data_IF_952311057297
#
_entry.id   IF_952311057297
#
_cell.length_a   1.000
_cell.length_b   1.000
_cell.length_c   1.000
_cell.angle_alpha   90.00
_cell.angle_beta   90.00
_cell.angle_gamma   90.00
#
_symmetry.space_group_name_H-M   'P 1'
#
loop_
_entity.id
_entity.type
_entity.pdbx_description
1 polymer ?
#
# COMPACT_ATOMS: atom_id res chain seq x y z
N UNK A 1 -12.18 40.75 -3.30
CA UNK A 1 -12.19 41.61 -4.68
C UNK A 1 -13.74 41.99 -5.49
N UNK A 2 -14.42 42.88 -4.73
CA UNK A 2 -15.77 42.60 -5.94
C UNK A 2 -15.36 43.21 -7.06
N UNK A 3 -15.78 42.22 -8.57
CA UNK A 3 -15.78 43.13 -9.42
C UNK A 3 -17.16 43.97 -9.47
N UNK A 4 -16.90 44.65 -9.67
CA UNK A 4 -17.91 45.94 -10.17
C UNK A 4 -18.49 46.21 -11.70
N UNK A 5 -19.76 44.99 -11.89
CA UNK A 5 -19.75 44.53 -12.92
C UNK A 5 -20.86 45.75 -13.42
N UNK A 6 -20.82 47.32 -13.18
CA UNK A 6 -21.31 48.56 -13.22
C UNK A 6 -20.99 48.74 -14.77
N UNK A 7 -21.06 48.04 -15.61
CA UNK A 7 -20.66 48.13 -16.83
C UNK A 7 -22.00 48.32 -17.85
N UNK A 8 -22.82 49.40 -17.95
CA UNK A 8 -24.36 49.75 -18.53
C UNK A 8 -24.51 48.54 -19.45
N UNK A 9 -26.14 47.87 -19.02
CA UNK A 9 -26.90 47.23 -20.16
C UNK A 9 -28.07 48.58 -19.86
N UNK A 10 -27.26 49.20 -20.47
CA UNK A 10 -27.85 50.78 -20.94
C UNK A 10 -28.97 51.05 -22.31
N UNK A 11 -28.99 49.66 -23.02
CA UNK A 11 -29.86 50.37 -23.85
C UNK A 11 -31.22 49.42 -23.30
N UNK A 12 -32.41 50.17 -23.60
CA UNK A 12 -33.38 49.35 -23.41
C UNK A 12 -34.46 48.37 -24.04
N UNK A 13 -34.71 47.54 -23.58
CA UNK A 13 -36.21 46.40 -24.30
C UNK A 13 -36.89 47.22 -25.26
N UNK A 14 -36.32 48.20 -26.01
CA UNK A 14 -36.57 48.13 -27.26
C UNK A 14 -36.63 47.14 -28.47
N UNK A 15 -37.36 45.80 -27.95
CA UNK A 15 -37.30 44.72 -29.01
C UNK A 15 -37.23 45.76 -30.53
N UNK A 16 -36.21 45.49 -31.28
CA UNK A 16 -35.69 45.97 -32.92
C UNK A 16 -36.65 45.24 -33.96
N UNK A 17 -38.12 45.73 -33.43
CA UNK A 17 -39.24 45.35 -34.25
C UNK A 17 -38.65 45.56 -36.07
N UNK A 18 -38.62 44.81 -36.94
CA UNK A 18 -38.39 44.70 -37.97
C UNK A 18 -39.00 45.63 -38.82
N UNK A 19 -40.18 45.88 -38.37
CA UNK A 19 -41.66 46.07 -39.60
C UNK A 19 -41.61 47.43 -38.93
N UNK A 20 -41.24 48.40 -37.98
CA UNK A 20 -40.92 49.34 -37.20
C UNK A 20 -40.80 50.77 -38.91
N UNK A 21 -39.68 49.88 -39.45
CA UNK A 21 -39.39 51.07 -40.63
C UNK A 21 -40.44 51.02 -41.68
N UNK A 22 -40.96 49.83 -41.87
CA UNK A 22 -42.20 49.67 -42.83
C UNK A 22 -43.26 50.56 -41.99
N UNK A 23 -43.45 50.78 -40.84
CA UNK A 23 -44.22 51.52 -40.34
C UNK A 23 -44.24 53.19 -40.80
N UNK A 24 -43.18 53.71 -40.43
CA UNK A 24 -42.79 54.74 -40.65
C UNK A 24 -42.61 55.44 -41.79
N UNK A 25 -42.63 54.33 -43.28
CA UNK A 25 -42.28 54.42 -44.28
C UNK A 25 -43.88 54.28 -44.67
N UNK A 26 -45.24 53.54 -44.16
CA UNK A 26 -46.50 53.54 -44.16
C UNK A 26 -46.97 55.48 -44.23
N UNK A 27 -46.35 55.45 -42.79
CA UNK A 27 -46.40 57.16 -41.98
C UNK A 27 -46.23 57.56 -43.41
N UNK A 28 -45.01 58.14 -43.77
CA UNK A 28 -44.37 58.84 -44.98
C UNK A 28 -44.88 59.19 -46.08
N UNK A 29 -45.69 57.97 -47.02
CA UNK A 29 -46.28 57.98 -48.06
C UNK A 29 -47.52 58.20 -47.80
N UNK A 30 -48.63 58.06 -46.90
CA UNK A 30 -49.56 58.56 -46.59
C UNK A 30 -49.51 60.17 -46.51
N UNK A 31 -48.59 61.18 -45.58
CA UNK A 31 -48.76 62.12 -46.04
C UNK A 31 -47.66 62.67 -47.17
N UNK A 32 -46.83 62.12 -47.88
CA UNK A 32 -46.63 62.71 -49.37
C UNK A 32 -47.96 62.48 -50.59
N UNK A 33 -48.81 61.18 -50.22
CA UNK A 33 -50.48 60.80 -50.98
C UNK A 33 -50.90 62.52 -50.75
N UNK A 34 -51.25 62.91 -49.54
CA UNK A 34 -52.04 63.77 -49.17
C UNK A 34 -50.88 65.58 -49.92
N UNK A 35 -49.41 65.45 -49.62
CA UNK A 35 -49.00 66.51 -50.52
C UNK A 35 -49.39 66.15 -51.88
N UNK A 36 -49.27 65.50 -52.88
CA UNK A 36 -49.83 65.22 -54.33
C UNK A 36 -51.22 65.87 -54.43
N UNK A 37 -52.05 65.40 -53.78
CA UNK A 37 -53.17 65.85 -53.68
C UNK A 37 -53.78 67.29 -53.80
N UNK A 38 -52.90 68.27 -52.98
CA UNK A 38 -52.36 69.41 -52.94
C UNK A 38 -52.02 70.41 -53.79
N UNK A 39 -50.46 69.97 -53.81
CA UNK A 39 -49.45 70.44 -55.00
C UNK A 39 -49.56 70.03 -56.06
N UNK A 40 -49.52 68.98 -56.43
CA UNK A 40 -49.27 67.36 -57.65
C UNK A 40 -47.97 66.98 -56.95
N UNK A 41 -48.05 66.04 -58.51
CA UNK A 41 -47.12 64.66 -58.74
C UNK A 41 -45.65 65.20 -58.14
N UNK A 42 -45.71 66.65 -59.28
CA UNK A 42 -44.28 67.05 -59.94
C UNK A 42 -43.26 67.11 -58.72
N UNK A 43 -43.89 67.92 -57.63
CA UNK A 43 -43.24 68.75 -56.44
C UNK A 43 -42.37 67.27 -55.31
N UNK A 44 -43.23 66.19 -55.75
CA UNK A 44 -42.51 64.92 -54.62
C UNK A 44 -42.14 64.10 -55.96
N UNK A 45 -41.95 64.35 -57.37
CA UNK A 45 -40.86 63.00 -58.16
C UNK A 45 -39.47 63.08 -57.80
N UNK A 46 -39.25 64.14 -57.66
CA UNK A 46 -37.65 64.13 -57.12
C UNK A 46 -36.88 63.60 -55.37
N UNK A 47 -37.85 64.06 -55.17
CA UNK A 47 -37.95 63.93 -53.33
C UNK A 47 -38.27 61.75 -52.80
N UNK A 48 -38.84 61.18 -54.06
CA UNK A 48 -39.16 59.75 -53.44
C UNK A 48 -37.91 59.12 -53.51
N UNK A 49 -36.95 59.17 -54.76
CA UNK A 49 -36.14 58.26 -54.44
C UNK A 49 -34.91 58.55 -53.65
N UNK A 50 -35.09 59.73 -53.19
CA UNK A 50 -33.80 60.09 -51.95
C UNK A 50 -34.41 59.26 -50.53
N UNK A 51 -35.96 59.56 -50.34
CA UNK A 51 -36.69 58.96 -49.36
C UNK A 51 -36.29 57.29 -49.43
N UNK A 52 -36.65 57.06 -50.45
CA UNK A 52 -36.22 55.47 -50.65
C UNK A 52 -35.42 54.98 -50.47
N UNK A 53 -34.06 55.78 -50.69
CA UNK A 53 -32.74 55.68 -49.99
C UNK A 53 -32.64 55.55 -48.65
N UNK A 54 -33.05 56.69 -47.81
CA UNK A 54 -33.16 57.02 -46.63
C UNK A 54 -33.46 55.92 -45.89
N UNK A 55 -34.71 55.01 -46.46
CA UNK A 55 -35.37 54.12 -45.65
C UNK A 55 -34.79 52.78 -45.79
N UNK A 56 -34.46 52.62 -47.29
CA UNK A 56 -32.85 51.57 -47.77
C UNK A 56 -32.17 51.49 -46.68
N UNK A 57 -31.38 52.37 -46.34
CA UNK A 57 -30.37 52.59 -45.16
C UNK A 57 -30.65 52.69 -44.26
N UNK A 58 -31.68 52.88 -43.42
CA UNK A 58 -32.03 52.54 -42.06
C UNK A 58 -32.71 51.45 -41.52
N UNK A 59 -32.96 50.77 -42.94
CA UNK A 59 -33.56 49.31 -42.85
C UNK A 59 -31.98 48.40 -42.65
N UNK A 60 -31.46 48.60 -43.89
CA UNK A 60 -29.95 48.02 -43.86
C UNK A 60 -29.17 47.96 -42.04
N UNK A 61 -29.11 49.42 -41.85
CA UNK A 61 -28.72 49.77 -40.37
C UNK A 61 -29.15 49.21 -39.41
N UNK A 62 -30.82 48.63 -39.11
CA UNK A 62 -30.90 47.90 -38.24
C UNK A 62 -31.22 46.56 -38.40
N UNK A 63 -30.78 46.36 -39.56
CA UNK A 63 -30.66 44.78 -39.40
C UNK A 63 -29.30 44.58 -39.14
N UNK A 64 -28.51 45.42 -39.49
CA UNK A 64 -26.91 45.02 -39.11
C UNK A 64 -26.46 45.42 -37.19
N UNK A 65 -27.43 46.18 -36.69
CA UNK A 65 -27.70 45.90 -35.19
C UNK A 65 -28.29 44.84 -34.67
N UNK A 66 -29.21 44.97 -34.76
CA UNK A 66 -29.86 43.13 -35.06
C UNK A 66 -28.95 42.26 -34.86
N UNK A 67 -27.96 42.14 -35.91
CA UNK A 67 -26.87 41.09 -35.95
C UNK A 67 -25.84 41.11 -35.31
N UNK A 68 -25.31 42.56 -34.57
CA UNK A 68 -24.65 42.93 -33.72
C UNK A 68 -25.29 42.38 -32.27
N UNK A 69 -26.78 42.30 -31.86
CA UNK A 69 -27.40 42.06 -30.47
C UNK A 69 -27.23 40.71 -30.81
N UNK A 70 -27.69 39.88 -31.74
CA UNK A 70 -27.73 38.51 -31.59
C UNK A 70 -26.33 37.80 -31.68
N UNK A 71 -25.24 38.68 -31.81
CA UNK A 71 -23.59 38.31 -31.94
C UNK A 71 -23.32 38.55 -30.25
N UNK A 72 -23.83 39.22 -29.71
CA UNK A 72 -23.39 39.60 -28.24
C UNK A 72 -24.16 38.62 -27.37
N UNK A 73 -25.60 38.48 -27.82
CA UNK A 73 -26.27 37.24 -27.09
C UNK A 73 -25.43 35.76 -27.12
N UNK A 74 -24.93 35.49 -28.04
CA UNK A 74 -24.35 34.07 -28.16
C UNK A 74 -22.55 34.37 -27.30
N UNK A 75 -22.14 35.34 -27.77
CA UNK A 75 -20.81 35.45 -27.00
C UNK A 75 -20.90 35.89 -25.14
N UNK A 76 -22.38 36.12 -24.37
CA UNK A 76 -22.55 36.07 -23.53
C UNK A 76 -22.80 34.65 -23.11
N UNK A 77 -23.98 34.27 -23.99
CA UNK A 77 -23.71 32.47 -23.40
C UNK A 77 -22.56 31.58 -23.47
N UNK A 78 -21.82 32.01 -24.73
CA UNK A 78 -20.17 30.95 -24.67
C UNK A 78 -19.57 31.41 -23.33
N UNK A 79 -19.38 32.90 -22.90
CA UNK A 79 -18.65 33.07 -21.85
C UNK A 79 -19.14 32.38 -20.31
N UNK A 80 -20.76 32.71 -20.32
CA UNK A 80 -21.23 31.90 -19.43
C UNK A 80 -21.13 30.45 -19.02
N UNK A 81 -21.45 29.93 -20.11
CA UNK A 81 -20.70 27.86 -20.18
C UNK A 81 -19.16 28.21 -20.31
N UNK A 82 -18.30 28.85 -20.32
CA UNK A 82 -16.87 29.16 -20.15
C UNK A 82 -16.82 29.23 -18.31
N UNK A 83 -17.04 30.10 -17.95
CA UNK A 83 -17.18 30.48 -16.49
C UNK A 83 -17.95 29.45 -15.48
N UNK A 84 -18.83 28.78 -16.52
CA UNK A 84 -19.27 27.47 -15.22
C UNK A 84 -18.37 26.42 -15.32
N UNK A 85 -17.72 25.99 -16.73
CA UNK A 85 -17.15 25.28 -17.07
C UNK A 85 -15.61 25.16 -15.61
N UNK A 86 -14.99 26.23 -16.17
CA UNK A 86 -13.65 26.97 -15.14
C UNK A 86 -14.04 26.84 -13.48
N UNK A 87 -15.47 26.83 -13.30
CA UNK A 87 -15.86 27.33 -11.81
C UNK A 87 -15.78 25.28 -11.37
N UNK A 88 -16.29 24.82 -11.99
CA UNK A 88 -16.27 23.24 -11.79
C UNK A 88 -15.04 22.61 -12.34
N UNK A 89 -14.16 23.11 -12.88
CA UNK A 89 -12.45 22.57 -13.01
C UNK A 89 -11.60 23.11 -11.64
N UNK A 90 -12.40 24.56 -11.19
CA UNK A 90 -11.21 25.36 -9.92
C UNK A 90 -12.02 23.95 -8.48
N UNK A 91 -13.63 23.66 -8.53
CA UNK A 91 -13.57 23.22 -7.56
C UNK A 91 -13.17 21.84 -7.91
N UNK A 92 -12.34 20.48 -8.81
CA UNK A 92 -12.40 19.24 -9.03
C UNK A 92 -10.85 19.64 -8.79
N UNK A 93 -10.28 20.86 -8.93
CA UNK A 93 -8.86 20.68 -8.75
C UNK A 93 -8.46 20.90 -6.79
N UNK A 94 -9.51 21.56 -5.94
CA UNK A 94 -9.19 21.71 -4.62
C UNK A 94 -9.63 20.45 -4.20
N UNK A 95 -10.95 19.86 -4.96
CA UNK A 95 -11.18 18.50 -4.59
C UNK A 95 -9.42 17.45 -4.59
N UNK A 96 -9.36 17.31 -5.13
CA UNK A 96 -8.32 16.31 -5.47
C UNK A 96 -6.72 17.20 -4.57
N UNK A 97 -6.72 18.23 -4.74
CA UNK A 97 -5.71 18.83 -3.54
C UNK A 97 -6.07 18.52 -2.05
N UNK A 98 -7.11 18.48 -1.43
CA UNK A 98 -7.61 18.34 -0.23
C UNK A 98 -7.50 16.61 0.29
N UNK A 99 -8.08 15.79 -1.31
CA UNK A 99 -7.73 14.07 -1.21
C UNK A 99 -5.90 14.04 -1.42
N UNK A 100 -5.28 14.36 -2.01
CA UNK A 100 -3.85 14.55 -1.85
C UNK A 100 -3.52 14.76 -0.02
N UNK A 101 -3.47 15.51 0.45
CA UNK A 101 -3.73 15.49 1.95
C UNK A 101 -4.11 14.76 2.30
N UNK A 102 -4.87 14.38 2.57
CA UNK A 102 -5.93 13.20 2.95
C UNK A 102 -4.92 11.26 3.23
N UNK A 103 -4.52 11.69 1.86
CA UNK A 103 -3.29 10.21 1.62
C UNK A 103 -2.15 10.37 2.25
N UNK A 104 -1.83 12.12 2.22
CA UNK A 104 -0.19 12.22 2.55
C UNK A 104 -0.11 11.70 4.02
N UNK A 105 -1.45 12.14 5.32
CA UNK A 105 -1.74 12.01 6.15
C UNK A 105 -2.17 10.48 6.47
N UNK A 106 -2.35 10.07 5.77
CA UNK A 106 -2.73 8.31 6.02
C UNK A 106 -1.56 7.95 5.61
N UNK A 107 -0.84 8.12 4.92
CA UNK A 107 0.45 7.24 4.60
C UNK A 107 1.36 7.69 5.55
N UNK A 108 1.49 8.67 6.36
CA UNK A 108 2.05 9.04 7.43
C UNK A 108 1.96 8.77 8.69
N UNK A 109 0.62 8.58 8.83
CA UNK A 109 -0.16 7.87 10.28
C UNK A 109 0.14 6.46 9.89
N UNK A 110 0.29 5.54 8.97
CA UNK A 110 0.70 4.06 8.31
C UNK A 110 2.09 3.87 9.16
N UNK A 111 2.80 4.91 8.25
CA UNK A 111 4.34 4.95 8.72
C UNK A 111 4.55 4.96 10.00
N UNK A 112 4.06 6.10 11.01
CA UNK A 112 3.86 6.08 12.31
C UNK A 112 4.05 4.48 13.34
N UNK A 113 2.86 4.11 12.60
CA UNK A 113 2.20 2.83 13.86
C UNK A 113 2.88 1.61 13.45
N UNK A 114 3.85 1.60 12.17
CA UNK A 114 5.34 0.49 11.42
C UNK A 114 5.94 0.94 12.34
N UNK A 115 6.75 2.21 12.67
CA UNK A 115 8.12 2.63 13.01
C UNK A 115 7.31 2.50 14.64
N UNK A 116 6.50 2.13 15.23
CA UNK A 116 5.92 1.85 16.17
C UNK A 116 6.27 0.22 16.62
N UNK A 117 5.84 -0.76 15.63
CA UNK A 117 5.42 -2.14 16.00
C UNK A 117 7.49 -2.22 15.68
N UNK A 118 7.84 -1.78 14.62
CA UNK A 118 9.33 -2.03 14.60
C UNK A 118 10.28 -1.78 16.09
N UNK A 119 10.17 -0.46 16.36
CA UNK A 119 10.63 -0.36 18.02
C UNK A 119 10.12 -0.97 19.00
N UNK A 120 9.17 -1.69 19.07
CA UNK A 120 8.63 -2.97 19.75
C UNK A 120 9.27 -3.99 19.48
N UNK A 121 8.88 -4.63 18.07
CA UNK A 121 10.03 -5.96 17.87
C UNK A 121 11.62 -5.42 18.70
N UNK A 122 12.20 -4.68 18.39
CA UNK A 122 13.77 -4.09 18.31
C UNK A 122 13.89 -4.48 19.81
N UNK A 123 12.72 -4.15 20.70
CA UNK A 123 12.93 -4.16 22.22
C UNK A 123 13.55 -5.94 22.63
N UNK A 124 12.21 -6.16 21.65
CA UNK A 124 11.70 -7.82 22.46
C UNK A 124 12.93 -9.03 21.71
N UNK A 125 13.31 -8.37 20.85
CA UNK A 125 14.47 -9.24 20.08
C UNK A 125 16.14 -8.77 21.10
N UNK A 126 16.27 -7.33 21.53
CA UNK A 126 17.50 -7.44 22.18
C UNK A 126 16.84 -7.98 24.16
N UNK A 127 15.85 -7.95 24.34
CA UNK A 127 15.27 -8.75 25.79
C UNK A 127 15.87 -10.27 25.57
N UNK A 128 15.23 -11.01 24.35
CA UNK A 128 15.57 -12.42 23.94
C UNK A 128 17.10 -12.55 23.81
N UNK A 129 17.72 -11.72 23.01
CA UNK A 129 18.95 -11.78 22.74
C UNK A 129 20.00 -11.55 24.40
N UNK A 130 19.61 -10.91 25.60
CA UNK A 130 20.01 -11.28 26.81
C UNK A 130 19.70 -12.25 27.10
N UNK A 131 18.62 -12.90 26.94
CA UNK A 131 18.11 -13.91 27.55
C UNK A 131 18.75 -15.04 27.28
N UNK A 132 19.51 -15.06 25.96
CA UNK A 132 20.56 -16.09 25.53
C UNK A 132 21.66 -16.04 25.59
N UNK A 133 22.29 -14.69 25.75
CA UNK A 133 23.66 -14.68 26.16
C UNK A 133 23.77 -15.28 28.03
N UNK A 134 22.69 -15.06 28.66
CA UNK A 134 22.20 -15.55 30.43
C UNK A 134 22.42 -16.95 30.25
N UNK A 135 21.85 -17.38 29.38
CA UNK A 135 21.79 -19.28 28.94
C UNK A 135 22.74 -19.45 28.87
N UNK A 136 23.61 -18.91 28.01
CA UNK A 136 25.03 -19.34 26.78
C UNK A 136 26.26 -19.18 28.28
N UNK A 137 25.70 -18.30 29.28
CA UNK A 137 26.88 -18.00 30.57
C UNK A 137 26.44 -19.15 31.46
N UNK A 138 25.67 -19.61 31.28
CA UNK A 138 24.86 -20.97 32.39
C UNK A 138 25.57 -22.16 32.08
N UNK A 139 25.26 -22.55 30.88
CA UNK A 139 25.78 -23.45 30.25
C UNK A 139 27.15 -23.82 30.17
N UNK A 140 28.21 -22.67 29.86
CA UNK A 140 29.61 -23.03 29.83
C UNK A 140 29.86 -22.99 31.61
N UNK A 141 29.56 -22.60 32.81
CA UNK A 141 29.69 -22.85 34.26
C UNK A 141 29.43 -24.29 34.63
N UNK A 142 28.05 -24.73 33.94
CA UNK A 142 27.99 -26.16 34.50
C UNK A 142 28.87 -26.91 33.39
N UNK A 143 29.46 -26.56 32.11
CA UNK A 143 30.63 -27.95 31.39
C UNK A 143 31.75 -27.68 32.26
N UNK A 144 32.16 -26.08 32.84
CA UNK A 144 33.69 -26.39 33.85
C UNK A 144 33.16 -26.77 34.92
N UNK A 145 31.73 -27.07 35.71
CA UNK A 145 31.81 -27.92 36.34
C UNK A 145 31.99 -29.28 36.63
N UNK A 146 30.90 -29.62 35.07
CA UNK A 146 31.06 -31.55 34.81
C UNK A 146 32.46 -31.23 34.58
N UNK A 147 33.38 -30.67 33.69
CA UNK A 147 35.02 -30.66 33.44
C UNK A 147 36.16 -30.80 34.64
N UNK A 148 35.59 -30.24 36.11
CA UNK A 148 35.75 -30.61 36.84
C UNK A 148 35.37 -31.97 38.05
N UNK A 149 34.30 -32.01 37.58
CA UNK A 149 34.36 -33.51 38.62
C UNK A 149 34.72 -34.67 37.53
N UNK A 150 34.95 -34.54 36.32
CA UNK A 150 35.32 -35.45 35.22
C UNK A 150 36.77 -35.64 35.87
N UNK A 151 38.09 -34.65 35.99
CA UNK A 151 39.16 -34.51 36.46
C UNK A 151 39.05 -35.51 37.78
N UNK A 152 38.13 -34.99 38.84
CA UNK A 152 38.55 -35.56 40.06
C UNK A 152 37.90 -36.99 40.12
N UNK A 153 37.09 -37.76 39.16
CA UNK A 153 36.67 -38.67 38.99
C UNK A 153 37.67 -39.84 38.42
N UNK A 154 38.93 -39.24 37.66
CA UNK A 154 39.57 -39.69 36.90
C UNK A 154 40.58 -39.84 37.84
N UNK A 155 40.95 -38.83 38.80
CA UNK A 155 41.57 -38.93 39.49
C UNK A 155 41.82 -40.38 40.78
N UNK A 156 40.47 -40.44 41.39
CA UNK A 156 40.19 -41.12 41.89
C UNK A 156 39.92 -42.61 41.12
N UNK A 157 39.92 -42.68 39.74
CA UNK A 157 40.19 -44.08 39.18
C UNK A 157 41.74 -44.88 39.26
N UNK A 158 42.67 -43.64 38.97
CA UNK A 158 44.30 -43.72 39.10
C UNK A 158 44.28 -44.33 40.57
N UNK A 159 43.91 -43.41 41.63
CA UNK A 159 44.41 -43.77 43.20
C UNK A 159 43.90 -45.30 43.58
N UNK A 160 42.46 -45.50 42.54
CA UNK A 160 41.83 -46.97 43.15
C UNK A 160 43.45 -47.92 42.40
N UNK A 161 43.41 -47.61 40.90
CA UNK A 161 44.00 -48.77 40.03
C UNK A 161 45.25 -49.03 40.98
N UNK A 162 46.22 -48.18 41.20
CA UNK A 162 47.44 -47.42 41.83
C UNK A 162 47.27 -48.71 43.54
N UNK A 163 45.88 -49.02 44.04
CA UNK A 163 45.74 -49.50 45.41
C UNK A 163 45.44 -50.91 44.98
N UNK A 164 44.31 -50.66 43.72
CA UNK A 164 44.71 -52.49 43.38
C UNK A 164 45.70 -53.19 42.86
N UNK A 165 46.66 -52.75 42.02
CA UNK A 165 48.02 -53.42 41.99
C UNK A 165 48.72 -53.11 42.77
N UNK A 166 49.05 -52.05 43.42
CA UNK A 166 49.92 -52.37 45.22
C UNK A 166 49.34 -53.98 45.59
N UNK A 167 47.93 -53.86 46.02
CA UNK A 167 47.22 -54.89 46.38
C UNK A 167 47.66 -56.72 46.12
N UNK A 168 47.74 -56.52 43.97
CA UNK A 168 47.95 -57.59 43.80
C UNK A 168 50.15 -58.06 43.95
N UNK A 169 50.33 -57.01 44.16
CA UNK A 169 51.76 -57.31 44.40
C UNK A 169 52.09 -57.61 45.76
N UNK A 170 51.46 -57.55 46.82
CA UNK A 170 51.78 -57.45 48.29
C UNK A 170 50.97 -59.26 48.11
N UNK A 171 49.84 -59.79 47.56
CA UNK A 171 49.60 -60.83 47.53
C UNK A 171 49.97 -62.18 46.89
N UNK A 172 51.12 -61.48 45.45
CA UNK A 172 52.09 -62.03 45.38
C UNK A 172 53.33 -62.34 46.04
N UNK A 173 54.14 -61.18 46.74
CA UNK A 173 54.89 -61.42 47.75
C UNK A 173 54.87 -62.40 48.76
N UNK A 174 53.63 -62.89 49.00
CA UNK A 174 52.75 -63.32 50.01
C UNK A 174 52.77 -64.74 49.69
N UNK A 175 52.58 -65.12 48.20
CA UNK A 175 52.73 -66.30 47.72
C UNK A 175 53.96 -66.64 47.55
N UNK A 176 54.84 -66.32 46.79
CA UNK A 176 55.99 -66.40 46.88
C UNK A 176 56.79 -66.53 47.97
N UNK A 177 56.62 -66.18 49.13
CA UNK A 177 57.17 -66.30 50.52
C UNK A 177 56.34 -67.50 51.22
N UNK A 178 55.50 -67.96 50.84
CA UNK A 178 54.66 -69.10 51.03
C UNK A 178 55.27 -70.29 50.19
N UNK A 179 55.90 -69.76 49.18
CA UNK A 179 56.63 -71.31 48.31
C UNK A 179 57.59 -71.26 48.66
N UNK A 180 58.73 -70.22 49.25
CA UNK A 180 59.98 -70.59 49.70
C UNK A 180 60.31 -71.59 50.71
N UNK A 181 59.40 -71.38 51.57
CA UNK A 181 58.49 -72.23 53.01
C UNK A 181 58.74 -73.48 52.55
N UNK A 182 58.66 -74.13 51.54
CA UNK A 182 58.64 -75.31 51.52
C UNK A 182 58.91 -76.69 50.48
N UNK A 183 59.81 -77.44 50.74
CA UNK A 183 60.46 -77.95 49.56
C UNK A 183 59.86 -79.67 49.08
N UNK A 184 58.94 -79.56 47.39
CA UNK A 184 58.86 -80.87 46.78
C UNK A 184 58.20 -81.93 46.99
N UNK A 185 57.05 -82.04 45.99
CA UNK A 185 56.14 -83.27 46.25
C UNK A 185 55.53 -83.18 44.70
N UNK A 186 55.64 -84.20 43.98
CA UNK A 186 54.55 -84.60 42.84
C UNK A 186 53.96 -85.57 42.69
N UNK A 187 52.59 -85.69 42.29
CA UNK A 187 52.47 -86.57 41.07
C UNK A 187 51.14 -86.01 40.05
N UNK A 188 50.64 -87.39 39.47
CA UNK A 188 49.70 -86.79 38.30
C UNK A 188 48.48 -88.09 38.13
N UNK A 189 47.78 -89.08 37.44
CA UNK A 189 47.37 -88.54 36.24
C UNK A 189 45.68 -88.71 35.71
N UNK A 190 44.82 -87.87 34.97
CA UNK A 190 43.58 -88.43 34.35
C UNK A 190 42.20 -89.17 34.87
N UNK A 191 41.44 -88.57 34.29
CA UNK A 191 40.01 -88.75 33.65
C UNK A 191 39.10 -89.75 34.58
N UNK A 192 37.90 -89.43 34.76
CA UNK A 192 36.73 -89.10 34.15
C UNK A 192 35.46 -89.06 34.86
N UNK A 193 34.11 -88.68 34.71
CA UNK A 193 33.54 -87.63 33.45
C UNK A 193 32.00 -87.77 33.81
N UNK A 194 31.65 -86.96 33.00
CA UNK A 194 29.91 -85.96 32.91
C UNK A 194 29.41 -85.86 33.67
N UNK A 195 28.30 -84.61 33.71
CA UNK A 195 27.20 -84.28 33.87
C UNK A 195 26.65 -83.77 35.38
N UNK A 196 25.95 -82.85 36.09
CA UNK A 196 25.12 -82.21 35.01
C UNK A 196 24.97 -80.47 35.21
N UNK A 197 24.31 -79.71 34.70
CA UNK A 197 23.76 -78.39 34.08
C UNK A 197 23.81 -77.62 35.43
N UNK A 198 23.77 -76.14 34.76
CA UNK A 198 23.45 -74.88 35.33
C UNK A 198 24.73 -74.27 35.78
N UNK A 199 24.73 -72.56 35.34
CA UNK A 199 23.41 -72.13 34.42
C UNK A 199 24.39 -70.76 33.53
N UNK A 200 24.20 -70.01 32.35
CA UNK A 200 24.26 -69.92 31.72
C UNK A 200 25.38 -68.25 32.02
N UNK A 201 25.63 -67.72 31.57
CA UNK A 201 26.16 -67.05 30.00
C UNK A 201 25.28 -65.97 29.97
N UNK A 202 25.39 -64.76 29.05
CA UNK A 202 26.61 -64.28 28.25
C UNK A 202 26.09 -62.85 27.95
N UNK A 203 27.54 -61.89 27.35
CA UNK A 203 27.06 -60.64 26.82
C UNK A 203 26.13 -60.71 25.27
N UNK A 204 25.33 -59.93 25.29
CA UNK A 204 25.11 -59.75 23.58
C UNK A 204 24.44 -58.18 23.55
N UNK A 205 24.26 -57.48 23.04
CA UNK A 205 23.33 -56.55 22.03
C UNK A 205 22.11 -56.59 21.69
N UNK A 206 21.30 -55.59 22.10
CA UNK A 206 20.35 -55.02 20.80
C UNK A 206 19.21 -54.67 20.99
N UNK A 207 18.55 -53.59 20.96
CA UNK A 207 17.05 -53.32 20.72
C UNK A 207 15.70 -53.25 21.62
N UNK A 208 15.22 -51.99 21.37
CA UNK A 208 13.77 -51.93 21.51
C UNK A 208 12.64 -52.88 22.22
N UNK A 209 11.51 -52.67 22.81
CA UNK A 209 10.91 -51.43 23.11
C UNK A 209 9.65 -51.44 24.20
N UNK A 210 9.07 -50.24 24.40
CA UNK A 210 8.33 -50.10 25.78
C UNK A 210 8.47 -49.71 26.86
N UNK A 211 7.61 -48.54 27.47
CA UNK A 211 7.27 -48.43 28.71
C UNK A 211 8.23 -48.46 30.31
N UNK A 212 8.48 -47.94 31.38
CA UNK A 212 7.70 -47.29 32.16
C UNK A 212 8.18 -45.91 32.27
N UNK A 213 7.79 -44.34 32.71
CA UNK A 213 8.15 -43.31 32.80
C UNK A 213 7.44 -43.04 34.45
N UNK A 214 8.61 -42.80 35.39
CA UNK A 214 8.15 -42.50 36.22
C UNK A 214 7.63 -40.50 36.26
N UNK A 215 6.22 -40.59 36.78
CA UNK A 215 5.70 -39.50 36.91
C UNK A 215 5.96 -39.01 38.12
N UNK A 216 5.67 -36.95 38.35
CA UNK A 216 5.85 -36.08 39.52
C UNK A 216 6.02 -35.19 38.80
N UNK A 217 5.40 -33.37 39.74
CA UNK A 217 3.76 -34.11 40.29
C UNK A 217 2.92 -32.94 39.55
N UNK A 218 1.70 -32.77 39.56
CA UNK A 218 0.85 -32.03 39.16
C UNK A 218 -0.01 -30.90 39.84
N UNK A 219 0.30 -29.25 39.11
CA UNK A 219 -0.31 -28.55 39.56
C UNK A 219 -0.43 -27.56 38.21
N UNK A 220 -1.08 -27.59 37.50
CA UNK A 220 -1.34 -26.11 36.22
C UNK A 220 -2.57 -26.30 35.24
N UNK A 221 -3.70 -26.16 36.62
CA UNK A 221 -5.01 -26.09 36.04
C UNK A 221 -5.62 -24.57 35.95
N UNK A 222 -5.89 -23.92 34.89
CA UNK A 222 -7.01 -22.99 34.68
C UNK A 222 -7.02 -22.46 33.14
N UNK A 223 -7.81 -21.97 32.97
CA UNK A 223 -8.18 -21.49 31.71
C UNK A 223 -8.32 -21.89 30.27
N UNK A 224 -9.27 -22.91 29.73
CA UNK A 224 -9.29 -22.82 28.32
C UNK A 224 -10.98 -22.12 28.40
N UNK A 225 -11.84 -21.97 27.28
CA UNK A 225 -12.70 -20.28 27.80
C UNK A 225 -13.98 -21.60 27.75
N UNK A 226 -15.27 -20.64 27.70
CA UNK A 226 -16.45 -20.53 26.53
C UNK A 226 -16.67 -19.34 25.88
N UNK A 227 -16.08 -19.05 24.71
CA UNK A 227 -16.41 -17.70 24.32
C UNK A 227 -17.51 -17.69 23.03
N UNK A 228 -18.95 -18.29 23.83
CA UNK A 228 -20.10 -18.79 23.50
C UNK A 228 -21.16 -17.37 23.04
N UNK A 229 -20.71 -16.46 22.50
CA UNK A 229 -21.70 -15.30 22.74
C UNK A 229 -21.58 -13.78 21.55
N UNK A 230 -20.99 -13.73 20.48
CA UNK A 230 -21.37 -12.87 19.64
C UNK A 230 -21.69 -13.27 18.26
N UNK A 231 -23.11 -13.39 17.97
CA UNK A 231 -23.61 -13.84 16.61
C UNK A 231 -23.84 -12.11 15.90
N UNK A 232 -22.85 -11.19 15.48
CA UNK A 232 -23.06 -9.90 15.57
C UNK A 232 -22.45 -9.46 13.73
N UNK A 233 -23.50 -9.85 12.97
CA UNK A 233 -23.64 -9.38 11.91
C UNK A 233 -22.73 -9.11 10.72
N UNK A 234 -22.01 -10.25 9.64
CA UNK A 234 -21.66 -9.72 8.56
C UNK A 234 -21.87 -10.62 7.86
N UNK A 235 -22.80 -9.99 6.53
CA UNK A 235 -23.01 -10.83 5.08
C UNK A 235 -22.52 -10.09 3.91
N UNK A 236 -21.67 -10.99 3.56
CA UNK A 236 -21.33 -10.77 2.04
C UNK A 236 -19.98 -12.12 1.55
N UNK A 237 -20.09 -13.10 0.78
CA UNK A 237 -19.29 -13.44 0.62
C UNK A 237 -19.87 -14.16 -0.57
N UNK A 238 -19.42 -14.18 -1.83
CA UNK A 238 -19.98 -14.39 -2.96
C UNK A 238 -18.61 -15.55 -4.12
N UNK A 239 -18.13 -16.61 -4.14
CA UNK A 239 -17.60 -17.23 -4.38
C UNK A 239 -16.59 -17.05 -5.84
N UNK A 240 -15.38 -17.17 -6.17
CA UNK A 240 -14.54 -17.10 -7.03
C UNK A 240 -14.44 -18.66 -7.82
N UNK A 241 -15.19 -18.80 -8.74
CA UNK A 241 -14.18 -19.33 -9.69
C UNK A 241 -14.99 -19.96 -10.73
N UNK A 242 -15.08 -19.51 -12.00
CA UNK A 242 -15.48 -20.28 -13.76
C UNK A 242 -14.01 -19.66 -14.51
N UNK A 243 -13.63 -20.17 -15.74
CA UNK A 243 -12.66 -19.92 -16.49
C UNK A 243 -13.41 -18.71 -17.50
N UNK A 244 -12.94 -18.07 -17.97
CA UNK A 244 -13.16 -17.25 -19.65
C UNK A 244 -11.31 -16.86 -19.55
N UNK A 245 -11.28 -17.20 -20.76
CA UNK A 245 -9.99 -16.37 -21.54
C UNK A 245 -9.87 -15.10 -21.84
N UNK A 246 -10.10 -14.11 -21.60
CA UNK A 246 -9.86 -12.62 -22.35
C UNK A 246 -8.13 -12.02 -21.29
N UNK A 247 -7.31 -11.36 -22.45
CA UNK A 247 -6.27 -10.64 -22.05
C UNK A 247 -6.64 -9.02 -21.64
N UNK A 248 -6.79 -8.95 -20.35
CA UNK A 248 -6.83 -8.04 -20.07
C UNK A 248 -5.45 -7.12 -20.27
N UNK A 249 -5.85 -5.99 -21.08
CA UNK A 249 -4.85 -5.32 -21.40
C UNK A 249 -4.75 -3.77 -20.35
N UNK A 250 -3.05 -3.55 -20.42
CA UNK A 250 -2.70 -2.89 -19.07
C UNK A 250 -3.16 -0.89 -19.72
N UNK A 251 -4.04 -0.89 -20.06
CA UNK A 251 -4.21 0.54 -21.19
C UNK A 251 -4.28 1.85 -20.18
N UNK A 252 -4.34 1.28 -18.46
CA UNK A 252 -4.32 2.41 -17.60
C UNK A 252 -2.89 2.56 -17.63
N UNK A 253 -1.79 1.76 -17.35
CA UNK A 253 -0.49 2.42 -17.46
C UNK A 253 -0.47 3.16 -18.29
N UNK A 254 -0.95 2.36 -19.95
CA UNK A 254 -0.53 2.88 -21.02
C UNK A 254 -0.88 4.80 -21.26
N UNK A 255 -2.22 4.67 -20.94
CA UNK A 255 -2.56 6.33 -20.50
C UNK A 255 -1.27 7.12 -19.84
N UNK A 256 -1.09 7.22 -18.06
CA UNK A 256 -0.21 7.97 -17.88
C UNK A 256 0.98 8.29 -18.58
N UNK A 257 1.40 6.84 -18.77
CA UNK A 257 2.90 6.85 -19.77
C UNK A 257 2.51 7.81 -20.71
N UNK A 258 1.30 8.13 -21.28
CA UNK A 258 1.61 9.01 -22.27
C UNK A 258 0.98 10.34 -22.33
N UNK A 259 0.20 10.14 -21.07
CA UNK A 259 0.48 11.94 -20.48
C UNK A 259 1.41 12.31 -20.01
N UNK A 260 2.03 11.76 -19.18
CA UNK A 260 3.56 12.10 -18.62
C UNK A 260 4.34 12.57 -20.05
N UNK A 261 4.45 11.91 -21.24
CA UNK A 261 5.71 12.06 -21.77
C UNK A 261 4.69 13.48 -22.73
N UNK A 262 3.12 13.55 -23.18
CA UNK A 262 2.89 15.37 -23.50
C UNK A 262 3.21 16.25 -22.60
N UNK A 263 3.44 16.10 -21.64
CA UNK A 263 3.29 17.06 -20.58
C UNK A 263 4.91 17.35 -20.81
N UNK A 264 6.10 16.66 -20.33
CA UNK A 264 7.55 16.43 -20.87
C UNK A 264 7.87 17.74 -22.65
N UNK A 265 6.85 17.04 -23.12
CA UNK A 265 6.98 17.78 -24.92
C UNK A 265 6.26 18.73 -24.47
N UNK A 266 5.93 19.22 -23.79
CA UNK A 266 5.16 20.79 -23.98
C UNK A 266 6.18 21.67 -23.10
N UNK A 267 6.80 21.29 -22.07
CA UNK A 267 7.46 21.41 -21.05
C UNK A 267 8.67 22.15 -22.18
N UNK A 268 9.35 21.08 -23.01
CA UNK A 268 10.07 21.40 -24.34
C UNK A 268 9.93 22.09 -24.95
N UNK A 269 8.55 22.37 -25.59
CA UNK A 269 8.40 23.44 -26.61
C UNK A 269 7.75 24.65 -26.02
N UNK A 270 7.56 24.90 -24.74
CA UNK A 270 7.87 26.04 -24.13
C UNK A 270 9.51 26.67 -23.77
N UNK A 271 10.47 25.91 -23.66
CA UNK A 271 11.60 26.01 -23.14
C UNK A 271 12.49 26.27 -24.55
N UNK A 272 11.96 26.14 -25.89
CA UNK A 272 12.23 26.48 -26.77
C UNK A 272 11.58 27.57 -27.67
N UNK A 273 10.70 28.20 -27.10
CA UNK A 273 9.89 29.39 -27.15
C UNK A 273 11.33 30.19 -26.36
N UNK A 274 11.06 30.66 -25.03
CA UNK A 274 11.61 31.79 -24.78
C UNK A 274 12.88 31.88 -24.91
N UNK A 275 14.02 30.60 -25.38
CA UNK A 275 14.96 31.00 -26.13
C UNK A 275 15.06 31.46 -27.63
N UNK A 276 14.12 31.49 -28.14
CA UNK A 276 14.14 32.29 -29.21
C UNK A 276 13.72 33.72 -29.35
N UNK A 277 13.05 34.48 -27.72
CA UNK A 277 12.75 35.22 -27.73
C UNK A 277 13.92 36.23 -26.45
N UNK A 278 15.08 35.50 -26.28
CA UNK A 278 16.08 36.09 -25.49
C UNK A 278 17.68 35.96 -26.97
N UNK A 279 16.94 35.96 -28.32
CA UNK A 279 18.39 35.74 -29.42
C UNK A 279 17.34 37.07 -30.47
#
# INVERSE_FOLDING_TARGET
MECGESILCGSGELDLDPDIVSEEAGKLYSELQTVIETHGVGVVESLVPILVWVLEGLASCRAQLREREEEAEREKGERDELLERYQSEKLLRRESQERYLELDDQIEQERRTMRGREKERERREKELEKKAREQADQLVALEEQRAGLGRKLNTLKHTHNKLVLSYKDLLERKRDLEREGSPLSNHVRSKNSQSTQGQSESCVSGQELTDLRPETPPDSALLEEPLAKFHGLMKASTPVRADTKEPIRDETKASMDEEMKEVERRREKRGRRTKKEEE
#
